data_IF_678169032876
#
_entry.id   IF_678169032876
#
_cell.length_a   1.000
_cell.length_b   1.000
_cell.length_c   1.000
_cell.angle_alpha   90.00
_cell.angle_beta   90.00
_cell.angle_gamma   90.00
#
_symmetry.space_group_name_H-M   'P 1'
#
loop_
_entity.id
_entity.type
_entity.pdbx_description
1 polymer ?
#
# COMPACT_ATOMS: atom_id res chain seq x y z
N UNK A 1 9.39 2.63 -1.48
CA UNK A 1 8.88 3.42 -1.54
C UNK A 1 9.35 3.87 -0.06
N UNK A 2 9.55 5.56 -0.24
CA UNK A 2 9.72 6.13 1.20
C UNK A 2 9.86 7.79 1.11
N UNK A 3 9.62 8.04 2.28
CA UNK A 3 9.90 9.63 2.27
C UNK A 3 10.61 10.18 3.87
N UNK A 4 10.80 11.32 4.27
CA UNK A 4 10.97 11.08 5.25
C UNK A 4 10.38 10.89 6.70
N UNK A 5 8.35 10.99 6.18
CA UNK A 5 7.42 10.52 7.16
C UNK A 5 7.01 9.75 7.21
N UNK A 6 6.93 8.88 5.74
CA UNK A 6 5.98 7.34 5.64
C UNK A 6 7.13 6.42 5.08
N UNK A 7 6.59 5.32 4.87
CA UNK A 7 7.23 4.36 3.35
C UNK A 7 6.37 3.30 3.43
N UNK A 8 6.26 2.70 2.52
CA UNK A 8 5.28 1.81 1.75
C UNK A 8 6.21 0.26 1.61
N UNK A 9 5.63 -0.98 1.96
CA UNK A 9 6.19 -1.98 1.58
C UNK A 9 4.62 -3.14 0.78
N UNK A 10 5.49 -4.00 0.28
CA UNK A 10 4.48 -5.21 0.34
C UNK A 10 3.85 -5.92 1.32
N UNK A 11 2.41 -6.28 1.18
CA UNK A 11 2.04 -7.33 2.29
C UNK A 11 2.77 -8.95 2.10
N UNK A 12 3.52 -8.98 2.77
CA UNK A 12 4.08 -10.58 2.86
C UNK A 12 3.08 -11.59 2.94
N UNK A 13 1.28 -11.01 3.02
CA UNK A 13 0.24 -12.29 3.31
C UNK A 13 -0.31 -11.46 2.25
N UNK A 14 -0.24 -11.22 0.59
CA UNK A 14 -0.98 -10.34 -0.27
C UNK A 14 -2.25 -11.01 -0.97
N UNK A 15 -3.50 -10.33 -0.88
CA UNK A 15 -4.66 -10.72 -1.45
C UNK A 15 -4.25 -10.76 -2.62
N UNK A 16 -3.63 -10.02 -3.56
CA UNK A 16 -3.12 -10.32 -4.81
C UNK A 16 -1.93 -9.53 -5.23
N UNK A 17 -1.40 -9.61 -6.28
CA UNK A 17 -0.04 -9.12 -6.18
C UNK A 17 -0.27 -7.46 -6.55
N UNK A 18 0.78 -7.14 -5.78
CA UNK A 18 0.70 -5.18 -6.00
C UNK A 18 0.00 -5.00 -4.58
N UNK A 19 -0.54 -6.27 -3.75
CA UNK A 19 -0.93 -5.39 -2.68
C UNK A 19 0.11 -5.21 -1.37
N UNK A 20 0.05 -3.02 -1.36
CA UNK A 20 1.14 -3.09 -0.57
C UNK A 20 0.50 -2.28 0.38
N UNK A 21 1.41 -2.11 1.45
CA UNK A 21 1.27 -1.05 2.78
C UNK A 21 1.86 0.06 2.65
N UNK A 22 1.36 1.03 3.16
CA UNK A 22 2.00 2.47 3.49
C UNK A 22 1.73 2.62 4.77
N UNK A 23 2.71 3.06 5.31
CA UNK A 23 2.27 3.28 6.65
C UNK A 23 3.45 4.49 7.49
N UNK A 24 2.86 5.61 8.77
CA UNK A 24 4.16 6.63 8.80
C UNK A 24 4.75 5.91 9.56
N UNK A 25 6.26 6.36 9.86
CA UNK A 25 7.25 6.43 10.40
C UNK A 25 7.02 6.64 12.31
N UNK A 26 5.90 7.41 12.89
CA UNK A 26 5.99 7.84 13.76
C UNK A 26 5.07 6.77 14.31
N UNK A 27 4.85 6.09 15.68
CA UNK A 27 3.81 5.33 15.63
C UNK A 27 2.74 6.27 16.09
N UNK A 28 1.33 5.79 15.48
CA UNK A 28 -0.26 6.22 15.31
C UNK A 28 -1.05 4.60 15.63
N UNK A 29 -1.38 4.71 16.14
CA UNK A 29 -2.76 3.26 16.25
C UNK A 29 -3.70 3.85 15.17
N UNK A 30 -4.19 4.83 15.79
CA UNK A 30 -5.47 5.11 14.64
C UNK A 30 -5.38 6.08 13.64
N UNK A 31 -6.06 6.06 12.77
CA UNK A 31 -5.19 7.10 11.53
C UNK A 31 -6.26 8.72 11.87
N UNK A 32 -7.00 8.58 12.49
CA UNK A 32 -7.78 9.95 12.75
C UNK A 32 -7.55 10.49 13.81
N UNK A 33 -6.31 9.95 14.03
CA UNK A 33 -5.66 11.02 15.88
C UNK A 33 -4.70 11.41 15.08
N UNK A 34 -4.28 11.59 13.71
CA UNK A 34 -3.11 12.16 13.29
C UNK A 34 -3.83 13.45 13.45
N UNK A 35 -2.96 14.51 13.08
CA UNK A 35 -3.03 16.22 12.89
C UNK A 35 -3.24 16.12 11.14
N UNK A 36 -4.18 17.41 11.30
CA UNK A 36 -4.60 17.15 9.90
C UNK A 36 -3.57 17.44 8.91
N UNK A 37 -2.08 18.08 8.95
CA UNK A 37 -0.80 17.97 8.13
C UNK A 37 -0.50 16.65 7.92
N UNK A 38 -0.78 16.19 9.16
CA UNK A 38 0.01 14.41 9.20
C UNK A 38 -0.92 13.54 8.47
N UNK A 39 -2.24 13.99 8.49
CA UNK A 39 -3.07 12.98 7.56
C UNK A 39 -2.95 13.49 6.54
N UNK A 40 -2.95 15.05 5.78
CA UNK A 40 -2.87 15.05 4.36
C UNK A 40 -1.67 15.14 3.73
N UNK A 41 -0.52 14.85 4.37
CA UNK A 41 0.74 14.60 3.86
C UNK A 41 0.97 12.94 3.51
N UNK A 42 0.09 12.50 4.40
CA UNK A 42 0.12 10.05 4.68
C UNK A 42 -0.47 10.11 3.28
N UNK A 43 -1.85 10.93 3.26
CA UNK A 43 -2.53 10.86 2.12
C UNK A 43 -1.84 10.90 0.72
N UNK A 44 -1.44 12.28 0.35
CA UNK A 44 -0.74 12.88 -0.36
C UNK A 44 0.72 11.84 -1.09
N UNK A 45 1.31 10.89 0.16
CA UNK A 45 1.90 10.24 0.12
C UNK A 45 1.52 8.46 -0.76
N UNK A 46 0.41 8.45 -0.01
CA UNK A 46 -0.48 6.98 -0.26
C UNK A 46 -1.00 7.11 -1.68
N UNK A 47 -1.46 8.33 -2.35
CA UNK A 47 -1.35 8.51 -3.82
C UNK A 47 -0.52 8.42 -5.09
N UNK A 48 0.77 8.92 -3.98
CA UNK A 48 1.98 8.60 -4.86
C UNK A 48 1.94 7.05 -5.13
N UNK A 49 2.00 6.67 -3.94
CA UNK A 49 2.51 5.09 -4.33
C UNK A 49 1.16 4.26 -5.20
N UNK A 50 0.35 4.55 -4.63
CA UNK A 50 -0.89 4.03 -5.35
C UNK A 50 -1.09 4.27 -6.56
N UNK A 51 -0.14 5.28 -7.46
CA UNK A 51 -0.21 5.52 -8.56
C UNK A 51 0.96 4.83 -9.77
N UNK A 52 2.05 4.14 -8.32
CA UNK A 52 3.35 3.54 -8.49
C UNK A 52 2.57 2.04 -8.48
N UNK A 53 1.58 1.68 -7.92
CA UNK A 53 1.27 0.11 -7.65
C UNK A 53 0.72 -0.08 -9.34
N UNK A 54 -0.72 1.24 -9.96
CA UNK A 54 -0.99 1.02 -10.88
C UNK A 54 0.11 0.77 -12.02
N UNK A 55 0.84 1.17 -12.25
CA UNK A 55 2.14 1.35 -13.62
C UNK A 55 2.27 -0.37 -13.34
N UNK A 56 2.76 -0.64 -12.01
CA UNK A 56 3.71 -1.89 -12.01
C UNK A 56 2.62 -2.79 -12.10
N UNK A 57 1.45 -2.67 -11.24
CA UNK A 57 0.75 -3.92 -11.55
C UNK A 57 -0.59 -3.30 -11.78
N UNK A 58 -0.82 -3.42 -13.97
CA UNK A 58 -1.65 -3.00 -13.95
C UNK A 58 -3.49 -3.33 -13.74
N UNK A 59 -4.32 -2.60 -13.74
CA UNK A 59 -5.66 -3.00 -12.74
C UNK A 59 -6.62 -2.03 -12.99
N UNK A 60 -7.72 -2.14 -13.00
CA UNK A 60 -8.52 -1.03 -13.16
C UNK A 60 -8.97 0.27 -12.56
N UNK A 61 -8.40 -0.20 -11.11
CA UNK A 61 -8.30 0.74 -10.23
C UNK A 61 -7.56 0.17 -8.99
N UNK A 62 -6.95 0.95 -8.49
CA UNK A 62 -6.21 1.18 -6.50
C UNK A 62 -7.19 0.89 -5.71
N UNK A 63 -7.45 0.02 -4.84
CA UNK A 63 -8.24 0.77 -3.69
C UNK A 63 -8.29 1.00 -2.64
N UNK A 64 -8.26 2.02 -1.93
CA UNK A 64 -7.45 2.04 -0.53
C UNK A 64 -8.48 1.63 0.64
N UNK A 65 -7.65 0.71 1.69
CA UNK A 65 -8.52 0.53 2.90
C UNK A 65 -7.82 0.94 4.21
N UNK A 66 -8.18 1.15 5.15
CA UNK A 66 -7.57 1.22 6.79
C UNK A 66 -8.73 0.60 7.41
N UNK A 67 -7.90 -0.24 8.17
CA UNK A 67 -8.59 -1.24 9.06
C UNK A 67 -8.01 -1.11 10.38
N UNK A 68 -6.92 -2.08 10.77
CA UNK A 68 -5.90 -1.21 11.93
C UNK A 68 -6.79 -1.83 12.90
N UNK A 69 -7.64 -3.24 12.83
CA UNK A 69 -7.57 -3.56 14.38
C UNK A 69 -6.94 -4.38 15.11
N UNK A 70 -6.38 -5.18 14.08
CA UNK A 70 -5.19 -6.46 14.70
C UNK A 70 -3.49 -5.93 15.14
N UNK A 71 -2.94 -4.84 14.12
CA UNK A 71 -1.58 -4.07 13.94
C UNK A 71 -1.79 -2.61 15.02
N UNK A 72 -1.82 -2.64 15.78
CA UNK A 72 -1.79 -0.84 16.37
C UNK A 72 -0.92 0.05 15.74
N UNK A 73 -0.79 0.51 14.30
CA UNK A 73 0.04 0.84 13.42
C UNK A 73 -0.39 1.12 12.43
N UNK A 74 -0.87 2.16 12.57
CA UNK A 74 -2.14 3.12 11.24
C UNK A 74 -1.50 2.51 10.04
N UNK A 75 -2.00 2.27 9.12
CA UNK A 75 -1.50 1.50 7.80
C UNK A 75 -2.60 1.70 6.76
N UNK A 76 -2.54 2.14 5.85
CA UNK A 76 -3.31 1.88 4.07
C UNK A 76 -3.24 0.82 3.69
N UNK A 77 -3.83 0.08 2.77
CA UNK A 77 -3.56 -0.99 2.29
C UNK A 77 -4.19 -0.10 0.59
N UNK A 78 -3.35 -0.48 -0.22
CA UNK A 78 -3.16 -0.38 -1.30
C UNK A 78 -3.58 -1.25 -2.52
N UNK A 79 -4.64 -1.70 -3.19
CA UNK A 79 -4.88 -3.00 -3.63
C UNK A 79 -5.48 -2.76 -5.15
N UNK A 80 -4.65 -3.48 -6.09
CA UNK A 80 -4.93 -3.61 -7.34
C UNK A 80 -6.07 -4.39 -7.73
N UNK A 81 -7.57 -3.30 -8.32
CA UNK A 81 -8.55 -4.37 -8.35
C UNK A 81 -8.85 -4.45 -9.61
N UNK A 82 -9.45 -5.44 -10.00
CA UNK A 82 -10.72 -5.74 -11.48
C UNK A 82 -11.70 -6.07 -11.34
N UNK A 83 -12.16 -6.58 -10.20
CA UNK A 83 -13.42 -6.71 -9.13
C UNK A 83 -13.57 -6.50 -7.60
N UNK A 84 -14.36 -6.45 -7.68
CA UNK A 84 -14.74 -6.10 -6.06
C UNK A 84 -14.27 -6.92 -5.00
N UNK A 85 -14.62 -8.17 -5.55
CA UNK A 85 -14.00 -9.19 -4.84
C UNK A 85 -12.51 -9.42 -4.71
N UNK A 86 -12.19 -8.53 -5.01
CA UNK A 86 -10.40 -8.72 -4.99
C UNK A 86 -10.36 -7.86 -3.96
N UNK A 87 -11.18 -7.03 -3.04
CA UNK A 87 -10.82 -6.35 -2.02
C UNK A 87 -11.15 -7.34 -0.77
N UNK A 88 -11.85 -8.25 -1.08
CA UNK A 88 -11.96 -9.24 0.37
C UNK A 88 -11.35 -9.91 1.18
N UNK A 89 -10.92 -9.40 2.23
CA UNK A 89 -9.76 -9.31 3.40
C UNK A 89 -9.76 -10.89 3.79
N UNK A 90 -11.39 -11.81 3.72
CA UNK A 90 -11.17 -12.97 4.43
C UNK A 90 -11.12 -14.14 2.93
N UNK A 91 -10.63 -13.62 1.86
CA UNK A 91 -10.09 -14.70 1.02
C UNK A 91 -8.63 -15.33 1.74
N UNK A 92 -8.76 -16.17 1.01
CA UNK A 92 -7.24 -16.62 0.88
C UNK A 92 -5.98 -16.14 0.35
N UNK A 93 -5.14 -15.88 1.31
CA UNK A 93 -3.57 -15.32 0.86
C UNK A 93 -3.01 -15.56 -0.47
N UNK A 94 -2.57 -14.56 -1.16
CA UNK A 94 -1.44 -15.59 -2.23
C UNK A 94 -0.28 -16.11 -1.18
N UNK A 95 0.26 -16.78 -2.36
CA UNK A 95 1.92 -17.18 -2.02
C UNK A 95 2.58 -17.18 -3.39
N UNK A 96 3.48 -16.27 -3.00
CA UNK A 96 4.51 -15.59 -4.16
C UNK A 96 5.76 -15.80 -3.39
N UNK A 97 6.87 -16.43 -4.34
CA UNK A 97 8.06 -16.35 -4.32
C UNK A 97 9.13 -15.19 -3.67
N UNK A 98 9.94 -15.33 -3.01
CA UNK A 98 10.59 -14.30 -2.54
C UNK A 98 10.80 -13.50 -3.71
N UNK A 99 11.57 -14.23 -4.85
CA UNK A 99 11.34 -13.34 -6.26
C UNK A 99 10.61 -12.92 -6.83
N UNK A 100 9.39 -13.43 -6.86
CA UNK A 100 8.36 -12.78 -7.36
C UNK A 100 7.64 -11.72 -6.66
N UNK A 101 8.14 -11.30 -5.20
CA UNK A 101 7.81 -10.22 -4.33
C UNK A 101 8.79 -9.01 -4.53
N UNK A 102 9.84 -9.94 -4.90
CA UNK A 102 10.84 -8.57 -5.31
C UNK A 102 11.43 -8.26 -6.13
N UNK A 103 10.51 -8.82 -7.15
CA UNK A 103 10.48 -8.89 -9.18
C UNK A 103 9.27 -7.32 -8.76
N UNK A 104 7.92 -7.81 -7.95
CA UNK A 104 6.72 -6.44 -8.36
C UNK A 104 7.13 -5.33 -6.84
N UNK A 105 7.94 -5.27 -5.54
CA UNK A 105 8.69 -4.13 -5.65
C UNK A 105 9.80 -3.18 -6.24
N UNK A 106 10.64 -4.17 -6.79
CA UNK A 106 11.30 -3.68 -8.18
C UNK A 106 10.60 -2.33 -8.73
N UNK A 107 9.83 -2.84 -9.41
CA UNK A 107 8.57 -2.05 -10.79
C UNK A 107 7.98 -1.31 -9.86
N UNK A 108 7.67 -1.46 -8.71
CA UNK A 108 6.61 -0.37 -7.71
C UNK A 108 8.00 0.90 -7.43
N UNK A 109 8.74 0.31 -7.06
CA UNK A 109 10.08 1.42 -6.74
C UNK A 109 10.37 2.07 -7.68
N UNK A 110 10.85 1.66 -9.20
CA UNK A 110 11.28 2.34 -10.29
C UNK A 110 9.86 3.47 -10.74
N UNK A 111 8.40 2.77 -10.63
CA UNK A 111 7.62 3.51 -11.12
C UNK A 111 7.27 4.24 -10.05
N UNK A 112 7.38 4.55 -9.04
CA UNK A 112 7.29 5.72 -8.61
C UNK A 112 8.35 6.81 -7.71
N UNK A 113 9.99 6.28 -8.42
CA UNK A 113 10.89 7.49 -8.85
C UNK A 113 10.54 7.96 -9.78
N UNK A 114 9.90 7.21 -11.13
CA UNK A 114 10.10 7.86 -11.75
C UNK A 114 8.75 9.73 -12.19
N UNK A 115 7.98 9.45 -11.11
CA UNK A 115 7.28 10.54 -10.65
C UNK A 115 7.66 12.11 -10.36
N UNK A 116 9.03 11.71 -9.96
CA UNK A 116 9.94 12.68 -9.31
C UNK A 116 10.34 13.72 -10.81
#
# INVERSE_FOLDING_TARGET
AENEQFYAFLDINPLMEGHTLVIPRREVDYIFDMNDDELAAFQLFAKRVAQAVKTACPCIKVAQVVLGLEVPHAHIHLLPLNSEDDADFKREKLKLSAEQMQSIANKIYAAFKSQQ
#
